data_IF_366932272829
#
_entry.id   IF_366932272829
#
_cell.length_a   1.000
_cell.length_b   1.000
_cell.length_c   1.000
_cell.angle_alpha   90.00
_cell.angle_beta   90.00
_cell.angle_gamma   90.00
#
_symmetry.space_group_name_H-M   'P 1'
#
loop_
_entity.id
_entity.type
_entity.pdbx_description
1 polymer ?
#
# COMPACT_ATOMS: atom_id res chain seq x y z
N UNK A 1 -0.62 15.36 -75.58
CA UNK A 1 -0.29 15.12 -74.11
C UNK A 1 -1.35 15.51 -73.06
N UNK A 2 -1.28 13.65 -72.33
CA UNK A 2 -3.22 13.77 -71.68
C UNK A 2 -2.29 13.81 -70.05
N UNK A 3 -2.46 15.27 -69.69
CA UNK A 3 -2.44 15.21 -67.77
C UNK A 3 -2.94 13.99 -66.88
N UNK A 4 -2.53 13.58 -66.63
CA UNK A 4 -3.43 12.73 -65.28
C UNK A 4 -3.30 12.98 -64.22
N UNK A 5 -4.38 13.51 -64.26
CA UNK A 5 -5.11 14.25 -62.51
C UNK A 5 -5.22 13.07 -61.58
N UNK A 6 -4.20 12.71 -60.95
CA UNK A 6 -4.90 11.75 -59.31
C UNK A 6 -5.60 12.43 -58.27
N UNK A 7 -6.96 11.63 -58.66
CA UNK A 7 -7.80 12.66 -57.10
C UNK A 7 -7.26 11.41 -55.96
N UNK A 8 -6.97 12.37 -54.90
CA UNK A 8 -6.47 11.95 -53.92
C UNK A 8 -7.79 12.18 -52.44
N UNK A 9 -8.87 12.31 -53.46
CA UNK A 9 -9.83 12.80 -52.14
C UNK A 9 -10.77 11.54 -51.48
N UNK A 10 -10.93 10.42 -52.40
CA UNK A 10 -11.16 9.11 -52.02
C UNK A 10 -11.22 8.43 -50.63
N UNK A 11 -9.81 8.46 -50.47
CA UNK A 11 -8.90 7.21 -49.35
C UNK A 11 -9.52 7.56 -47.72
N UNK A 12 -10.00 8.51 -46.97
CA UNK A 12 -10.46 9.03 -45.87
C UNK A 12 -11.63 8.80 -45.08
N UNK A 13 -12.91 8.21 -46.22
CA UNK A 13 -13.78 7.63 -44.78
C UNK A 13 -14.59 6.14 -45.67
N UNK A 14 -14.07 5.52 -46.39
CA UNK A 14 -14.26 3.87 -46.59
C UNK A 14 -13.45 3.38 -46.46
N UNK A 15 -12.17 3.33 -45.56
CA UNK A 15 -11.13 2.38 -45.35
C UNK A 15 -11.13 1.95 -43.68
N UNK A 16 -11.88 2.75 -42.82
CA UNK A 16 -11.77 3.06 -41.51
C UNK A 16 -12.33 1.79 -41.12
N UNK A 17 -13.20 0.99 -41.94
CA UNK A 17 -14.12 0.37 -41.23
C UNK A 17 -13.33 -1.40 -40.92
N UNK A 18 -12.11 -1.50 -41.60
CA UNK A 18 -11.64 -3.04 -41.43
C UNK A 18 -9.87 -2.28 -42.02
N UNK A 19 -9.53 -1.73 -41.29
CA UNK A 19 -7.99 -1.66 -41.15
C UNK A 19 -7.02 -1.79 -40.26
N UNK A 20 -5.93 -2.56 -40.75
CA UNK A 20 -4.94 -3.13 -39.66
C UNK A 20 -4.80 -2.15 -38.40
N UNK A 21 -4.76 -0.77 -38.86
CA UNK A 21 -3.72 0.08 -37.97
C UNK A 21 -5.12 0.67 -36.93
N UNK A 22 -6.54 0.54 -37.61
CA UNK A 22 -7.64 0.67 -36.92
C UNK A 22 -7.76 -0.66 -35.83
N UNK A 23 -7.82 -1.87 -36.15
CA UNK A 23 -7.51 -2.73 -35.14
C UNK A 23 -6.44 -2.65 -34.27
N UNK A 24 -4.83 -2.17 -34.62
CA UNK A 24 -4.07 -1.97 -33.91
C UNK A 24 -4.40 -0.65 -32.76
N UNK A 25 -4.76 0.11 -33.08
CA UNK A 25 -5.15 1.09 -32.53
C UNK A 25 -6.53 0.92 -31.02
N UNK A 26 -7.42 0.18 -31.40
CA UNK A 26 -8.67 -0.12 -30.68
C UNK A 26 -7.83 -1.28 -29.94
N UNK A 27 -7.27 -2.56 -30.15
CA UNK A 27 -7.59 -3.76 -29.10
C UNK A 27 -5.94 -3.30 -28.24
N UNK A 28 -4.83 -2.57 -28.86
CA UNK A 28 -3.82 -2.08 -28.30
C UNK A 28 -3.36 -1.08 -27.52
N UNK A 29 -3.69 0.11 -28.76
CA UNK A 29 -3.17 1.23 -28.09
C UNK A 29 -4.12 1.91 -26.95
N UNK A 30 -5.57 2.25 -27.28
CA UNK A 30 -6.00 2.01 -26.28
C UNK A 30 -6.19 1.70 -24.86
N UNK A 31 -6.21 -0.06 -24.74
CA UNK A 31 -5.99 -0.49 -23.88
C UNK A 31 -4.78 0.20 -22.96
N UNK A 32 -3.40 0.00 -23.81
CA UNK A 32 -2.20 0.28 -23.00
C UNK A 32 -2.18 1.59 -22.46
N UNK A 33 -3.07 2.92 -22.93
CA UNK A 33 -3.61 4.15 -22.67
C UNK A 33 -4.07 4.06 -21.41
N UNK A 34 -4.91 3.45 -21.50
CA UNK A 34 -5.79 3.76 -20.06
C UNK A 34 -4.87 2.69 -19.06
N UNK A 35 -4.23 1.79 -18.72
CA UNK A 35 -3.18 1.15 -18.23
C UNK A 35 -2.47 2.14 -17.88
N UNK A 36 -1.62 2.62 -18.55
CA UNK A 36 -0.66 3.58 -18.39
C UNK A 36 -1.36 4.68 -17.23
N UNK A 37 -2.67 5.34 -18.21
CA UNK A 37 -3.05 6.56 -17.26
C UNK A 37 -2.74 5.83 -15.58
N UNK A 38 -3.69 4.92 -15.48
CA UNK A 38 -4.05 4.19 -14.10
C UNK A 38 -3.14 3.99 -13.25
N UNK A 39 -1.60 3.19 -14.03
CA UNK A 39 -0.20 3.64 -13.47
C UNK A 39 -0.16 4.62 -12.88
N UNK A 40 -0.06 5.89 -13.65
CA UNK A 40 0.44 7.52 -13.91
C UNK A 40 -0.59 7.95 -12.58
N UNK A 41 -1.87 7.47 -12.27
CA UNK A 41 -2.14 7.66 -11.47
C UNK A 41 -2.10 7.82 -10.13
N UNK A 42 -2.11 6.17 -10.01
CA UNK A 42 -1.86 5.54 -8.99
C UNK A 42 -0.50 5.84 -7.98
N UNK A 43 0.50 5.74 -8.71
CA UNK A 43 2.29 6.61 -8.67
C UNK A 43 1.89 7.91 -8.55
N UNK A 44 1.21 8.83 -8.91
CA UNK A 44 1.05 10.68 -8.72
C UNK A 44 0.88 10.42 -7.24
N UNK A 45 -0.08 9.40 -6.79
CA UNK A 45 -0.96 9.99 -5.48
C UNK A 45 0.04 9.47 -4.33
N UNK A 46 1.26 8.66 -4.71
CA UNK A 46 2.20 8.38 -3.33
C UNK A 46 2.86 9.28 -3.19
N UNK A 47 3.40 9.74 -3.55
CA UNK A 47 3.78 11.36 -2.75
C UNK A 47 3.16 12.63 -2.04
N UNK A 48 2.05 11.72 -1.66
CA UNK A 48 1.38 12.98 -0.36
C UNK A 48 2.45 13.57 0.31
N UNK A 49 2.34 14.50 0.96
CA UNK A 49 3.36 15.08 2.01
C UNK A 49 2.21 14.43 3.64
N UNK A 50 0.87 14.28 3.25
CA UNK A 50 0.13 14.04 4.12
C UNK A 50 0.63 12.46 4.41
N UNK A 51 1.53 11.41 3.84
CA UNK A 51 1.99 9.92 4.15
C UNK A 51 3.20 10.36 5.49
N UNK A 52 2.86 10.50 7.04
CA UNK A 52 3.32 10.26 7.83
C UNK A 52 4.84 9.28 7.29
N UNK A 53 6.42 9.64 7.37
CA UNK A 53 7.40 8.95 7.13
C UNK A 53 7.42 7.94 7.51
N UNK A 54 7.45 7.04 7.09
CA UNK A 54 7.49 5.05 7.49
C UNK A 54 8.45 5.19 8.51
N UNK A 55 9.34 5.92 8.72
CA UNK A 55 10.58 5.97 9.81
C UNK A 55 10.28 6.98 10.98
N UNK A 56 10.40 7.00 12.05
CA UNK A 56 10.84 8.03 13.09
C UNK A 56 12.13 8.60 13.18
N UNK A 57 12.15 9.92 12.64
CA UNK A 57 13.63 10.70 12.68
C UNK A 57 13.69 11.33 13.96
N UNK A 58 14.79 11.30 14.63
CA UNK A 58 15.05 11.82 16.11
C UNK A 58 14.94 13.23 15.67
N UNK A 59 14.27 13.83 16.78
CA UNK A 59 14.10 15.50 17.01
C UNK A 59 12.65 16.03 16.44
N UNK A 60 12.08 14.91 15.66
CA UNK A 60 10.73 15.26 15.47
C UNK A 60 9.09 14.81 16.42
N UNK A 61 8.39 14.98 16.67
CA UNK A 61 7.43 14.70 17.41
C UNK A 61 6.61 13.46 17.17
N UNK A 62 6.42 12.64 18.29
CA UNK A 62 6.24 11.29 17.73
C UNK A 62 4.87 10.90 17.08
N UNK A 63 4.65 11.43 16.12
CA UNK A 63 2.71 10.76 15.84
C UNK A 63 2.37 9.57 15.36
N UNK A 64 3.15 8.49 15.76
CA UNK A 64 2.72 7.12 14.98
C UNK A 64 2.09 7.06 16.33
N UNK A 65 0.57 5.83 16.13
CA UNK A 65 0.22 5.25 17.04
C UNK A 65 1.15 4.32 18.07
N UNK A 66 0.90 4.14 19.63
CA UNK A 66 1.30 3.44 20.45
C UNK A 66 1.53 1.95 19.72
N UNK A 67 2.80 1.09 19.64
CA UNK A 67 2.93 -0.11 19.57
C UNK A 67 3.77 -0.69 20.65
N UNK A 68 2.86 -1.93 20.65
CA UNK A 68 4.01 -2.85 22.30
C UNK A 68 4.09 -3.75 21.25
N UNK A 69 5.33 -4.23 21.34
CA UNK A 69 6.31 -5.50 20.66
C UNK A 69 6.00 -6.74 22.05
N UNK A 70 5.67 -7.82 21.68
CA UNK A 70 5.27 -8.50 22.65
C UNK A 70 6.83 -9.92 22.52
N UNK A 71 7.28 -10.16 22.78
CA UNK A 71 8.58 -10.94 23.31
C UNK A 71 8.01 -12.37 22.25
N UNK A 72 6.67 -12.67 22.33
CA UNK A 72 6.40 -14.06 21.67
C UNK A 72 5.08 -13.64 21.23
N UNK A 73 4.52 -13.03 20.10
CA UNK A 73 3.68 -12.50 19.39
C UNK A 73 2.39 -14.11 19.18
N UNK A 74 3.06 -15.23 18.48
CA UNK A 74 2.60 -15.81 17.95
C UNK A 74 1.42 -16.44 19.31
N UNK A 75 2.08 -16.07 20.58
CA UNK A 75 0.89 -16.47 21.61
C UNK A 75 -0.64 -15.50 22.02
N UNK A 76 -0.54 -14.18 20.79
CA UNK A 76 -1.19 -13.62 20.51
C UNK A 76 -2.50 -13.55 19.13
N UNK A 77 -1.18 -13.81 18.27
CA UNK A 77 -1.88 -13.75 16.84
C UNK A 77 -2.56 -15.10 16.38
N UNK A 78 -2.89 -16.10 17.67
CA UNK A 78 -3.96 -17.28 17.75
C UNK A 78 -4.94 -16.85 17.89
N UNK A 79 -5.62 -15.48 18.51
CA UNK A 79 -6.74 -15.31 18.96
C UNK A 79 -7.58 -14.59 18.48
N UNK A 80 -8.48 -15.10 17.71
CA UNK A 80 -9.84 -14.15 16.92
C UNK A 80 -10.65 -14.81 17.53
N UNK A 81 -11.01 -14.05 18.71
CA UNK A 81 -11.96 -13.88 19.64
C UNK A 81 -11.46 -14.04 21.13
N UNK A 82 -10.60 -14.76 22.26
CA UNK A 82 -10.68 -15.66 23.55
C UNK A 82 -9.18 -14.52 23.94
N UNK A 83 -9.29 -15.11 25.57
CA UNK A 83 -9.60 -13.76 26.34
C UNK A 83 -7.36 -13.53 26.38
N UNK A 84 -8.04 -11.96 26.63
CA UNK A 84 -6.56 -11.34 27.39
C UNK A 84 -5.13 -12.69 27.72
N UNK A 85 -4.02 -11.84 27.40
CA UNK A 85 -3.22 -12.88 27.52
C UNK A 85 -3.05 -13.70 28.86
N UNK A 86 -2.50 -15.08 29.13
CA UNK A 86 -2.69 -15.57 30.44
C UNK A 86 -1.06 -15.31 30.67
N UNK A 87 -0.94 -13.90 31.43
CA UNK A 87 0.33 -13.87 32.13
C UNK A 87 1.22 -15.00 32.81
N UNK A 88 2.02 -15.01 33.21
CA UNK A 88 2.95 -15.92 34.33
C UNK A 88 2.08 -15.68 35.46
N UNK A 89 1.90 -16.74 36.47
CA UNK A 89 0.93 -16.98 37.47
C UNK A 89 2.63 -16.92 38.39
N UNK A 90 2.25 -15.60 38.90
CA UNK A 90 3.49 -15.39 40.03
C UNK A 90 2.97 -15.89 41.95
N UNK A 91 3.78 -16.57 41.88
CA UNK A 91 3.42 -17.12 43.33
C UNK A 91 4.53 -16.17 44.53
N UNK A 92 3.94 -16.18 45.67
CA UNK A 92 4.85 -15.56 46.51
C UNK A 92 5.45 -17.15 47.14
N UNK A 93 6.02 -16.52 48.13
CA UNK A 93 7.55 -17.71 49.29
C UNK A 93 6.05 -18.31 49.77
N UNK A 94 5.35 -18.22 50.18
CA UNK A 94 4.07 -18.81 50.52
C UNK A 94 2.77 -20.26 49.49
N UNK A 95 3.47 -19.92 48.33
CA UNK A 95 3.05 -20.75 47.11
C UNK A 95 1.75 -20.03 47.11
N UNK A 96 1.10 -18.82 47.65
CA UNK A 96 0.22 -18.28 47.46
C UNK A 96 0.13 -17.16 45.86
N UNK A 97 -1.09 -17.60 45.24
CA UNK A 97 -0.97 -16.49 43.81
C UNK A 97 -1.52 -15.13 43.95
N UNK A 98 -0.32 -14.53 43.60
CA UNK A 98 -0.62 -13.07 43.79
C UNK A 98 -0.59 -12.09 42.38
N UNK A 99 -1.10 -10.80 42.53
CA UNK A 99 -1.56 -10.48 41.27
C UNK A 99 -0.05 -9.90 40.94
N UNK A 100 0.31 -9.24 40.08
CA UNK A 100 1.65 -8.61 39.55
C UNK A 100 1.40 -7.14 40.03
N UNK A 101 2.44 -6.48 41.23
CA UNK A 101 2.56 -5.43 41.75
C UNK A 101 3.85 -5.04 41.01
N UNK A 102 4.44 -3.64 41.57
CA UNK A 102 5.33 -2.61 40.55
C UNK A 102 6.16 -3.31 40.82
N UNK A 103 7.00 -3.95 40.60
CA UNK A 103 8.58 -5.14 40.72
C UNK A 103 9.52 -3.70 40.64
N UNK A 104 9.37 -2.78 39.93
CA UNK A 104 10.85 -1.61 39.79
C UNK A 104 10.52 -0.83 38.31
N UNK A 105 11.73 -0.07 38.14
CA UNK A 105 11.81 1.06 37.06
C UNK A 105 13.21 1.26 36.81
N UNK A 106 13.53 1.50 35.24
CA UNK A 106 14.57 2.15 35.16
C UNK A 106 14.48 3.67 34.06
N UNK A 107 14.87 4.65 34.11
CA UNK A 107 14.58 5.78 32.96
C UNK A 107 16.19 6.63 32.81
N UNK A 108 15.81 6.81 31.51
CA UNK A 108 17.40 7.72 31.21
C UNK A 108 16.88 8.76 30.43
N UNK A 109 17.52 10.01 30.34
CA UNK A 109 17.19 10.87 29.63
C UNK A 109 18.27 10.77 28.38
N UNK A 110 18.40 10.45 27.75
CA UNK A 110 19.18 10.73 26.21
C UNK A 110 19.04 12.15 25.53
#
# INVERSE_FOLDING_TARGET
>A
MTVVRINWEYRRLGALRLSISFTVLVYVIIPAAVIGLIVALTFAGTRDEKQPDRRYRPGRPYDFRPIWFLAAPEQVVGASGRPALTGPVLEDSSGARVQPGSTGGASDSW
#
